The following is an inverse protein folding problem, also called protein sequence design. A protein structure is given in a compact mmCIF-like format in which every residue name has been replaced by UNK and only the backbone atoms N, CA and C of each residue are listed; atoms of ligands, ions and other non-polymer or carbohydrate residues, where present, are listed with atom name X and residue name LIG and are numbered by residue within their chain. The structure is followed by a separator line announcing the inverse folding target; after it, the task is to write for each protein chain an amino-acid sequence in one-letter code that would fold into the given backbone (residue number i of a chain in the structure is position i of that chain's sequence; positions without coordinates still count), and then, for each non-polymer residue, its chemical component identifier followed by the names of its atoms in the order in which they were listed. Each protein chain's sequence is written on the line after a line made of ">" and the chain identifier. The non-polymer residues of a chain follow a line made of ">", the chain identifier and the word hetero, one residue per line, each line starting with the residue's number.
data_IF_590437185287
#
_entry.id   IF_590437185287
#
_cell.length_a   1.000
_cell.length_b   1.000
_cell.length_c   1.000
_cell.angle_alpha   90.00
_cell.angle_beta   90.00
_cell.angle_gamma   90.00
#
_symmetry.space_group_name_H-M   'P 1'
#
loop_
_entity.id
_entity.type
_entity.pdbx_description
1 polymer ?
#
# COMPACT_ATOMS: atom_id res chain seq x y z
N UNK A 1 -1.98 -12.76 4.08
CA UNK A 1 -1.30 -11.75 4.39
C UNK A 1 -0.66 -11.40 5.95
N UNK A 2 0.36 -11.30 6.10
CA UNK A 2 0.50 -11.34 7.55
C UNK A 2 0.49 -9.84 7.42
N UNK A 3 -0.47 -9.76 8.99
CA UNK A 3 -0.88 -8.16 9.52
C UNK A 3 0.26 -7.07 9.32
N UNK A 4 0.26 -6.54 8.19
CA UNK A 4 1.13 -5.15 7.97
C UNK A 4 0.61 -4.54 9.10
N UNK A 5 1.66 -3.82 10.17
CA UNK A 5 1.41 -2.66 11.15
C UNK A 5 0.84 -1.73 10.16
N UNK A 6 -0.02 -0.66 10.90
CA UNK A 6 -0.34 0.45 10.35
C UNK A 6 0.85 1.29 10.77
N UNK A 7 1.53 1.86 10.99
CA UNK A 7 2.52 2.76 11.62
C UNK A 7 3.99 2.38 10.92
N UNK A 8 3.62 1.56 10.00
CA UNK A 8 4.69 1.00 9.47
C UNK A 8 5.24 2.01 8.56
N UNK A 9 6.70 2.59 8.14
CA UNK A 9 6.23 3.60 7.39
C UNK A 9 6.52 3.26 5.92
N UNK A 10 6.00 3.82 4.84
CA UNK A 10 6.01 3.53 3.54
C UNK A 10 5.84 4.82 2.22
N UNK A 11 5.61 4.30 1.18
CA UNK A 11 5.05 4.98 0.13
C UNK A 11 4.61 4.85 -1.02
N UNK A 12 3.59 5.75 -0.90
CA UNK A 12 2.26 5.58 -1.97
C UNK A 12 2.55 6.11 -3.39
N UNK A 13 2.90 5.37 -4.33
CA UNK A 13 3.34 6.26 -6.01
C UNK A 13 1.99 5.56 -6.42
N UNK A 14 1.56 6.81 -7.64
CA UNK A 14 1.04 6.53 -8.75
C UNK A 14 2.05 6.18 -10.29
N UNK A 15 1.47 5.95 -11.20
CA UNK A 15 2.63 5.96 -12.09
C UNK A 15 2.37 7.12 -13.61
N UNK A 16 1.23 7.75 -12.88
CA UNK A 16 0.89 8.97 -13.33
C UNK A 16 1.69 10.23 -13.28
N UNK A 17 3.01 9.84 -12.49
CA UNK A 17 3.53 11.55 -12.33
C UNK A 17 3.46 12.36 -11.32
N UNK A 18 2.29 11.61 -10.42
CA UNK A 18 1.95 12.66 -9.20
C UNK A 18 3.03 12.45 -8.15
N UNK A 19 3.05 13.76 -7.14
CA UNK A 19 4.05 13.28 -6.43
C UNK A 19 3.55 12.34 -5.06
N UNK A 20 4.78 11.49 -4.55
CA UNK A 20 4.59 9.97 -3.85
C UNK A 20 3.96 10.61 -3.06
N UNK A 21 2.79 9.74 -1.99
CA UNK A 21 2.59 9.85 -0.71
C UNK A 21 3.61 9.28 0.15
N UNK A 22 4.29 10.21 1.08
CA UNK A 22 5.56 9.50 2.46
C UNK A 22 4.73 9.87 3.68
N UNK A 23 4.51 8.41 4.24
CA UNK A 23 3.63 8.49 5.44
C UNK A 23 3.98 7.02 6.20
N UNK A 24 2.92 6.61 6.50
CA UNK A 24 2.22 5.06 7.25
C UNK A 24 1.14 4.72 6.49
N UNK A 25 1.47 3.02 6.46
CA UNK A 25 0.44 1.82 5.63
C UNK A 25 -1.13 3.11 5.82
N UNK A 26 -1.53 3.41 6.97
CA UNK A 26 -2.66 3.63 7.13
C UNK A 26 -2.96 5.20 6.61
N UNK A 27 -2.52 6.04 6.14
CA UNK A 27 -1.83 6.94 5.06
C UNK A 27 -2.26 6.39 4.12
N UNK A 28 -1.38 5.45 3.25
CA UNK A 28 -1.64 5.29 1.77
C UNK A 28 -2.91 4.71 1.86
N UNK A 29 -3.34 3.58 2.62
CA UNK A 29 -4.60 3.46 2.11
C UNK A 29 -5.90 3.95 2.36
N UNK A 30 -5.51 4.94 2.93
CA UNK A 30 -6.61 6.18 2.98
C UNK A 30 -6.50 6.79 1.68
N UNK A 31 -5.91 7.14 1.29
CA UNK A 31 -5.18 8.12 -0.06
C UNK A 31 -5.63 6.95 -0.94
N UNK A 32 -5.49 5.54 -1.07
CA UNK A 32 -5.67 5.40 -2.25
C UNK A 32 -7.11 4.64 -2.29
N UNK A 33 -7.66 5.23 -0.95
CA UNK A 33 -9.15 4.40 -0.94
C UNK A 33 -9.90 5.99 -1.95
N UNK A 34 -9.72 7.25 -1.85
CA UNK A 34 -9.88 8.44 -2.40
C UNK A 34 -9.47 8.19 -4.00
N UNK A 35 -8.48 7.19 -4.60
CA UNK A 35 -8.04 7.79 -5.63
C UNK A 35 -9.26 7.07 -7.25
N UNK A 36 -8.98 7.45 -8.07
CA UNK A 36 -9.69 7.04 -9.31
C UNK A 36 -9.48 5.93 -9.95
N UNK A 37 -10.34 5.33 -10.55
CA UNK A 37 -10.05 3.40 -11.20
C UNK A 37 -8.79 3.45 -11.61
N UNK A 38 -8.39 4.61 -12.30
CA UNK A 38 -7.22 4.38 -13.51
C UNK A 38 -5.72 4.59 -12.15
N UNK A 39 -5.89 5.63 -11.71
CA UNK A 39 -5.07 5.71 -10.15
C UNK A 39 -4.69 4.33 -9.72
N UNK A 40 -5.77 4.01 -9.36
CA UNK A 40 -5.88 2.88 -8.51
C UNK A 40 -4.91 1.57 -9.25
N UNK A 41 -5.35 1.71 -10.42
CA UNK A 41 -4.86 0.60 -10.97
C UNK A 41 -3.09 0.88 -11.82
N UNK A 42 -3.15 1.96 -11.25
CA UNK A 42 -1.26 2.39 -11.11
C UNK A 42 -0.56 2.49 -10.10
N UNK A 43 -1.46 2.37 -8.94
CA UNK A 43 -0.53 2.15 -7.38
C UNK A 43 0.21 1.37 -7.32
N UNK A 44 0.62 1.93 -6.65
CA UNK A 44 2.13 0.62 -5.50
C UNK A 44 2.42 1.39 -3.89
N UNK A 45 2.67 0.66 -3.34
CA UNK A 45 3.20 1.05 -1.85
C UNK A 45 4.12 0.33 -2.13
N UNK A 46 5.50 1.26 -1.57
CA UNK A 46 7.00 0.70 -1.26
C UNK A 46 6.81 0.32 0.21
N UNK A 47 7.54 -0.31 0.67
CA UNK A 47 7.69 -1.03 2.21
C UNK A 47 9.01 -0.95 2.65
N UNK A 48 9.20 0.20 3.63
CA UNK A 48 9.98 0.41 3.91
C UNK A 48 10.79 -0.99 4.62
N UNK A 49 10.09 -2.07 5.83
CA UNK A 49 10.25 -3.24 6.65
C UNK A 49 9.86 -4.21 5.57
N UNK A 50 10.87 -5.97 5.49
CA UNK A 50 10.46 -6.19 4.82
C UNK A 50 9.51 -7.17 5.89
N UNK A 51 8.29 -7.76 4.56
CA UNK A 51 6.76 -8.29 5.35
C UNK A 51 7.42 -9.95 4.37
N UNK A 52 7.09 -10.67 5.48
CA UNK A 52 7.16 -12.14 5.22
C UNK A 52 6.20 -12.46 4.17
N UNK A 53 6.48 -13.36 2.47
CA UNK A 53 5.60 -13.52 2.33
C UNK A 53 6.32 -15.09 1.56
N UNK A 54 5.29 -15.57 1.21
CA UNK A 54 4.91 -17.22 0.86
C UNK A 54 5.70 -17.42 -0.11
N UNK A 55 6.26 -18.36 -0.67
CA UNK A 55 7.33 -18.08 -1.91
C UNK A 55 8.19 -17.57 -2.74
N UNK A 56 8.32 -16.18 -1.76
CA UNK A 56 9.09 -15.05 -2.44
C UNK A 56 10.65 -14.82 -1.65
N UNK A 57 11.37 -14.05 -2.30
CA UNK A 57 12.42 -13.70 -1.79
C UNK A 57 12.52 -12.60 -1.14
N UNK A 58 13.52 -12.23 -0.05
CA UNK A 58 12.94 -11.10 1.10
C UNK A 58 13.97 -10.08 -0.02
N UNK A 59 13.55 -9.07 -0.17
CA UNK A 59 13.77 -7.39 -1.03
C UNK A 59 12.50 -6.39 -0.67
N UNK A 60 13.01 -4.94 -0.90
CA UNK A 60 11.81 -4.00 -0.95
C UNK A 60 10.50 -4.29 -1.41
N UNK A 61 9.79 -4.63 -0.57
CA UNK A 61 8.54 -4.87 -1.14
C UNK A 61 7.19 -3.60 -1.64
N UNK A 62 6.97 -3.72 -2.89
CA UNK A 62 6.09 -3.23 -3.24
C UNK A 62 4.60 -3.95 -3.19
N UNK A 63 3.60 -3.49 -2.56
CA UNK A 63 1.94 -4.07 -2.49
C UNK A 63 1.43 -3.37 -3.76
N UNK A 64 1.30 -4.31 -4.86
CA UNK A 64 0.17 -4.17 -6.27
C UNK A 64 -1.08 -3.79 -5.76
N UNK A 65 -1.92 -3.04 -6.68
CA UNK A 65 -2.78 -2.88 -6.70
C UNK A 65 -4.22 -3.63 -5.54
N UNK A 66 -4.16 -4.79 -5.91
CA UNK A 66 -4.91 -5.81 -5.47
C UNK A 66 -4.54 -6.26 -3.98
N UNK A 67 -3.32 -6.19 -3.20
CA UNK A 67 -3.02 -6.20 -2.19
C UNK A 67 -3.10 -4.28 -1.50
N UNK A 68 -3.44 -3.20 -1.83
CA UNK A 68 -3.79 -2.33 -1.36
C UNK A 68 -5.02 -2.04 -1.08
N UNK A 69 -6.21 -2.65 -2.05
CA UNK A 69 -7.20 -2.92 -1.78
C UNK A 69 -7.64 -3.44 -0.78
N UNK A 70 -6.74 -4.83 -0.63
CA UNK A 70 -7.18 -5.26 0.90
C UNK A 70 -7.01 -4.45 2.31
N UNK A 71 -6.22 -3.47 2.13
CA UNK A 71 -5.46 -2.70 2.98
C UNK A 71 -6.91 -1.46 3.02
N UNK A 72 -7.14 -1.34 2.05
CA UNK A 72 -8.66 -0.06 1.91
C UNK A 72 -9.91 -0.78 2.77
N UNK A 73 -10.17 -1.60 2.53
CA UNK A 73 -10.81 -2.75 3.11
C UNK A 73 -10.63 -3.14 4.47
N UNK A 74 -9.55 -3.53 4.90
CA UNK A 74 -9.73 -3.39 6.37
C UNK A 74 -9.99 -2.28 6.98
N UNK A 75 -9.03 -1.14 6.51
CA UNK A 75 -9.36 -0.10 7.06
C UNK A 75 -10.73 0.66 7.20
N UNK A 76 -11.72 -0.09 6.10
CA UNK A 76 -13.07 0.46 6.25
C UNK A 76 -13.72 -0.49 7.39
N UNK A 77 -13.52 -1.88 7.42
CA UNK A 77 -13.77 -2.89 8.59
C UNK A 77 -13.54 -2.59 9.86
N UNK A 78 -12.58 -1.84 10.32
CA UNK A 78 -12.00 -1.09 11.36
C UNK A 78 -12.59 0.13 11.83
N UNK A 79 -13.21 0.96 11.27
CA UNK A 79 -13.78 1.74 11.58
C UNK A 79 -15.34 2.27 12.30
#
# INVERSE_FOLDING_TARGET
>A
MSPIPWDQPATLIDLDGKAPIIGTIRDCAMHFAAFKPFAKAQARILLTKPVHREGRKTRTWILDPDEIAQLADRLQSEG
#
